data_IF_345188373410
#
_entry.id   IF_345188373410
#
_cell.length_a   1.000
_cell.length_b   1.000
_cell.length_c   1.000
_cell.angle_alpha   90.00
_cell.angle_beta   90.00
_cell.angle_gamma   90.00
#
_symmetry.space_group_name_H-M   'P 1'
#
loop_
_entity.id
_entity.type
_entity.pdbx_description
1 polymer ?
#
# COMPACT_ATOMS: atom_id res chain seq x y z
N UNK A 1 21.13 41.58 3.96
CA UNK A 1 22.58 41.40 3.38
C UNK A 1 23.28 42.98 4.15
N UNK A 2 23.71 42.95 4.56
CA UNK A 2 24.27 44.05 5.72
C UNK A 2 24.80 45.32 4.79
N UNK A 3 24.54 46.29 5.33
CA UNK A 3 24.46 47.80 4.20
C UNK A 3 25.12 48.99 4.55
N UNK A 4 25.82 48.71 5.60
CA UNK A 4 26.48 50.11 6.24
C UNK A 4 27.89 49.09 7.14
N UNK A 5 28.83 49.55 7.44
CA UNK A 5 30.32 49.65 8.11
C UNK A 5 29.86 48.77 9.73
N UNK A 6 28.75 49.76 10.17
CA UNK A 6 28.60 49.80 11.48
C UNK A 6 27.46 48.09 11.46
N UNK A 7 27.01 47.61 10.37
CA UNK A 7 26.80 46.51 10.09
C UNK A 7 27.56 45.24 10.18
N UNK A 8 29.05 45.16 9.78
CA UNK A 8 30.00 44.32 9.94
C UNK A 8 30.46 44.58 10.80
N UNK A 9 30.58 45.61 11.97
CA UNK A 9 31.30 45.94 12.86
C UNK A 9 30.66 45.22 14.22
N UNK A 10 29.82 45.37 13.93
CA UNK A 10 28.57 45.22 15.10
C UNK A 10 27.78 44.32 15.53
N UNK A 11 28.13 43.44 13.92
CA UNK A 11 27.66 41.78 13.73
C UNK A 11 26.21 41.32 13.63
N UNK A 12 25.16 42.72 13.09
CA UNK A 12 24.16 42.63 13.03
C UNK A 12 23.81 41.36 12.39
N UNK A 13 22.92 40.70 12.65
CA UNK A 13 22.70 39.07 12.30
C UNK A 13 21.49 39.45 10.77
N UNK A 14 22.38 39.56 9.61
CA UNK A 14 21.41 39.61 8.90
C UNK A 14 21.22 38.42 7.67
N UNK A 15 21.92 37.25 8.40
CA UNK A 15 22.08 36.53 7.24
C UNK A 15 21.90 35.02 7.86
N UNK A 16 21.25 34.66 9.25
CA UNK A 16 21.21 33.66 10.15
C UNK A 16 20.75 32.36 9.19
N UNK A 17 19.93 32.70 8.47
CA UNK A 17 19.21 31.85 7.76
C UNK A 17 20.42 31.13 7.02
N UNK A 18 21.56 31.15 5.97
CA UNK A 18 22.37 30.69 5.43
C UNK A 18 23.65 31.38 5.54
N UNK A 19 24.28 30.64 5.63
CA UNK A 19 25.96 30.96 5.75
C UNK A 19 26.66 30.69 4.89
N UNK A 20 28.09 31.52 5.03
CA UNK A 20 28.84 31.39 3.35
C UNK A 20 29.53 30.04 3.46
N UNK A 21 29.86 29.64 2.31
CA UNK A 21 30.17 28.28 2.25
C UNK A 21 31.11 27.86 2.32
N UNK A 22 31.61 26.45 2.81
CA UNK A 22 32.54 25.57 2.95
C UNK A 22 33.15 24.93 1.88
N UNK A 23 34.32 24.91 2.40
CA UNK A 23 35.39 23.95 1.02
C UNK A 23 35.42 22.65 1.05
N UNK A 24 35.02 22.23 2.22
CA UNK A 24 34.67 21.04 2.58
C UNK A 24 34.39 20.50 3.68
N UNK A 25 32.87 19.00 3.92
CA UNK A 25 32.36 18.78 4.80
C UNK A 25 33.43 17.22 5.48
N UNK A 26 33.29 17.17 6.51
CA UNK A 26 33.81 15.80 7.29
C UNK A 26 32.12 15.40 8.54
N UNK A 27 32.09 14.25 7.40
CA UNK A 27 31.13 12.89 7.90
C UNK A 27 32.02 11.74 8.64
N UNK A 28 33.02 12.02 8.77
CA UNK A 28 33.64 11.23 10.04
C UNK A 28 33.94 12.01 11.40
N UNK A 29 34.45 11.33 12.34
CA UNK A 29 34.97 12.40 13.32
C UNK A 29 36.45 12.64 12.88
N UNK A 30 36.70 13.80 13.53
CA UNK A 30 38.66 14.39 12.75
C UNK A 30 39.18 14.63 13.92
N UNK A 31 40.29 15.26 14.11
CA UNK A 31 40.93 16.03 15.08
C UNK A 31 41.07 17.56 14.54
N UNK A 32 40.73 18.43 15.90
CA UNK A 32 40.57 19.69 15.46
C UNK A 32 42.37 20.48 15.86
N UNK A 33 42.90 20.10 14.88
CA UNK A 33 44.19 20.64 14.91
C UNK A 33 45.56 20.32 13.56
N UNK A 34 45.70 20.93 13.23
CA UNK A 34 46.66 21.10 11.75
C UNK A 34 46.07 20.79 10.65
N UNK A 35 47.03 20.96 9.45
CA UNK A 35 46.41 20.75 8.03
C UNK A 35 46.36 19.38 8.09
N UNK A 36 44.94 18.86 7.47
CA UNK A 36 44.17 17.20 7.53
C UNK A 36 43.82 17.18 6.06
N UNK A 37 43.92 15.88 5.86
CA UNK A 37 43.17 15.38 4.18
C UNK A 37 42.11 14.92 4.67
N UNK A 38 40.82 15.46 4.19
CA UNK A 38 39.60 14.87 4.77
C UNK A 38 39.35 14.34 3.55
N UNK A 39 38.54 13.20 3.24
CA UNK A 39 37.69 12.50 2.52
C UNK A 39 36.49 12.69 3.10
N UNK A 40 35.41 12.74 2.10
CA UNK A 40 34.06 12.63 2.31
C UNK A 40 33.27 12.38 1.28
N UNK A 41 32.28 11.43 1.82
CA UNK A 41 31.38 10.78 0.82
C UNK A 41 30.13 11.39 0.82
N UNK A 42 29.47 11.98 0.33
CA UNK A 42 27.98 13.21 0.64
C UNK A 42 27.19 12.75 -1.38
N UNK A 43 26.07 13.04 -0.92
CA UNK A 43 24.99 12.76 -2.04
C UNK A 43 25.44 13.32 -3.63
N UNK A 44 26.41 14.29 -3.80
CA UNK A 44 26.98 14.95 -4.84
C UNK A 44 28.39 14.57 -4.81
N UNK A 45 28.87 13.40 -4.19
CA UNK A 45 29.97 12.56 -4.82
C UNK A 45 31.09 12.68 -3.21
N UNK A 46 31.86 11.47 -3.41
CA UNK A 46 33.18 11.94 -2.79
C UNK A 46 33.99 12.20 -3.41
N UNK A 47 34.52 13.59 -2.12
CA UNK A 47 35.35 14.75 -2.57
C UNK A 47 36.78 14.54 -1.65
N UNK A 48 37.93 14.57 -2.13
CA UNK A 48 38.88 14.80 -0.74
C UNK A 48 39.72 15.97 -1.12
N UNK A 49 39.76 16.75 0.36
CA UNK A 49 40.35 17.92 0.15
C UNK A 49 41.58 17.77 1.56
N UNK A 50 42.83 18.34 0.72
CA UNK A 50 44.13 18.78 2.35
C UNK A 50 43.33 20.37 2.57
N UNK A 51 43.40 20.07 3.72
CA UNK A 51 42.85 21.59 3.91
C UNK A 51 44.36 22.30 4.87
N UNK A 52 44.18 23.85 3.92
CA UNK A 52 45.33 24.83 3.91
C UNK A 52 44.58 25.82 5.26
N UNK A 53 45.80 26.45 5.62
CA UNK A 53 45.09 27.87 6.97
C UNK A 53 44.24 28.47 6.24
N UNK A 54 43.05 28.55 7.04
CA UNK A 54 41.84 29.30 6.39
C UNK A 54 40.45 28.98 5.93
N UNK A 55 41.17 27.57 5.70
CA UNK A 55 39.77 27.11 4.86
C UNK A 55 38.67 26.51 5.85
N UNK A 56 37.48 26.56 5.31
CA UNK A 56 36.82 26.49 5.95
C UNK A 56 36.04 24.98 6.02
N UNK A 57 35.82 24.30 7.21
CA UNK A 57 35.42 22.67 7.16
C UNK A 57 33.90 22.88 8.11
N UNK A 58 32.92 22.16 7.51
CA UNK A 58 31.90 21.63 8.21
C UNK A 58 32.28 20.14 8.79
N UNK A 59 32.02 20.28 10.14
CA UNK A 59 32.21 18.95 10.67
C UNK A 59 30.67 18.50 11.24
N UNK A 60 29.95 17.12 10.82
CA UNK A 60 28.73 17.02 11.03
C UNK A 60 28.86 15.59 11.86
N UNK A 61 30.16 14.98 12.16
CA UNK A 61 30.27 13.86 12.86
C UNK A 61 31.20 13.48 13.68
N UNK A 62 31.30 14.53 14.54
CA UNK A 62 31.88 14.40 15.89
C UNK A 62 31.75 13.69 16.78
N UNK A 63 32.45 13.10 17.52
CA UNK A 63 32.25 12.26 18.50
C UNK A 63 31.19 13.00 19.99
N UNK A 64 31.34 14.04 20.22
CA UNK A 64 30.41 15.03 21.01
C UNK A 64 29.85 15.97 20.13
N UNK A 65 28.47 15.89 19.98
CA UNK A 65 27.52 16.39 18.87
C UNK A 65 27.55 18.07 19.25
N UNK A 66 28.08 18.78 20.26
CA UNK A 66 28.62 20.14 20.51
C UNK A 66 30.09 20.83 19.36
N UNK A 67 30.82 19.18 19.28
CA UNK A 67 31.60 19.98 18.20
C UNK A 67 31.50 19.77 16.87
N UNK A 68 30.13 19.55 16.43
CA UNK A 68 29.68 19.95 15.39
C UNK A 68 29.62 21.58 15.10
N UNK A 69 29.89 21.79 13.86
CA UNK A 69 30.02 23.33 13.31
C UNK A 69 31.46 23.81 12.21
N UNK A 70 30.90 24.76 11.97
CA UNK A 70 31.94 25.40 10.94
C UNK A 70 33.55 25.78 11.61
N UNK A 71 34.42 25.30 11.35
CA UNK A 71 35.62 25.67 11.84
C UNK A 71 36.39 26.01 10.70
N UNK A 72 37.42 26.82 11.18
CA UNK A 72 38.52 27.17 10.58
C UNK A 72 39.77 26.24 10.65
N UNK A 73 40.58 25.75 9.60
CA UNK A 73 41.55 25.07 9.96
C UNK A 73 42.98 26.24 10.09
N UNK A 74 43.50 25.52 10.82
CA UNK A 74 44.76 26.27 11.28
C UNK A 74 46.18 25.22 11.23
N UNK A 75 47.51 25.60 11.79
CA UNK A 75 48.46 25.22 11.59
C UNK A 75 48.80 23.98 12.99
N UNK A 76 47.95 24.88 14.35
CA UNK A 76 47.65 25.07 15.59
C UNK A 76 46.07 24.34 15.77
N UNK A 77 45.62 24.15 16.65
CA UNK A 77 44.03 24.11 17.27
C UNK A 77 43.68 24.67 16.37
N UNK A 78 42.04 24.38 15.49
CA UNK A 78 41.73 24.66 14.64
C UNK A 78 40.33 25.60 15.43
N UNK A 79 39.63 26.61 14.95
CA UNK A 79 38.82 27.47 15.48
C UNK A 79 37.87 27.73 14.79
N UNK A 80 36.87 27.41 15.60
CA UNK A 80 35.30 28.05 15.41
C UNK A 80 35.11 29.48 14.46
N UNK A 81 34.42 29.37 13.24
CA UNK A 81 34.24 29.99 12.12
C UNK A 81 33.65 31.38 13.16
N UNK A 82 33.85 32.68 12.86
CA UNK A 82 33.19 34.11 14.02
C UNK A 82 31.84 33.86 13.51
N UNK A 83 30.99 33.06 12.09
CA UNK A 83 29.80 33.13 11.93
C UNK A 83 29.06 32.05 12.33
N UNK A 84 29.49 31.32 13.53
CA UNK A 84 29.01 29.61 14.09
C UNK A 84 30.17 29.72 15.51
N UNK A 85 29.92 31.10 16.12
CA UNK A 85 30.73 30.91 17.18
C UNK A 85 29.89 31.83 18.26
N UNK A 86 28.97 32.49 17.70
CA UNK A 86 27.98 33.44 18.80
C UNK A 86 26.47 32.98 19.14
N UNK A 87 26.06 33.19 20.46
CA UNK A 87 24.44 32.81 20.56
C UNK A 87 23.60 33.45 19.69
N UNK A 88 23.75 34.23 18.70
CA UNK A 88 22.90 34.69 17.42
C UNK A 88 23.19 34.27 16.77
N UNK A 89 24.09 33.49 16.11
CA UNK A 89 25.27 32.89 14.67
C UNK A 89 24.08 32.38 14.49
N UNK A 90 23.50 31.05 14.96
CA UNK A 90 22.91 29.91 14.34
C UNK A 90 21.76 29.60 15.23
N UNK A 91 20.41 29.10 14.50
CA UNK A 91 19.51 28.99 15.07
C UNK A 91 18.80 27.56 14.37
N UNK A 92 18.04 26.64 15.04
CA UNK A 92 17.17 25.81 14.14
C UNK A 92 17.25 25.94 12.92
N UNK A 93 17.12 25.12 12.30
CA UNK A 93 16.93 25.45 10.24
C UNK A 93 17.92 26.40 9.39
N UNK A 94 18.99 26.87 10.53
CA UNK A 94 19.81 27.54 9.36
C UNK A 94 20.68 26.85 8.43
N UNK A 95 20.77 26.79 7.19
CA UNK A 95 21.58 26.19 6.20
C UNK A 95 23.33 26.48 5.51
N UNK A 96 23.85 25.53 5.67
CA UNK A 96 25.20 25.87 5.16
C UNK A 96 25.55 25.11 4.26
N UNK A 97 26.05 25.58 2.82
CA UNK A 97 26.33 25.26 1.52
C UNK A 97 28.23 24.54 1.14
N UNK A 98 28.62 23.59 0.68
CA UNK A 98 29.66 23.36 0.41
C UNK A 98 30.37 23.48 -1.39
N UNK A 99 30.97 24.21 -1.32
CA UNK A 99 31.66 24.64 -2.69
C UNK A 99 31.16 23.59 -3.61
N UNK A 100 31.27 22.34 -3.69
CA UNK A 100 31.08 21.12 -4.28
C UNK A 100 28.84 21.22 -4.48
N UNK A 101 28.18 21.89 -3.85
CA UNK A 101 26.99 21.89 -3.58
C UNK A 101 26.46 21.04 -2.58
N UNK A 102 26.48 20.47 -2.02
CA UNK A 102 25.62 19.80 -1.27
C UNK A 102 25.29 21.19 0.07
N UNK A 103 24.22 20.75 0.89
CA UNK A 103 23.61 21.16 1.62
C UNK A 103 23.20 21.08 2.96
N UNK A 104 23.36 21.47 3.71
CA UNK A 104 22.84 20.81 5.12
C UNK A 104 21.77 22.13 5.99
N UNK A 105 21.46 21.38 6.69
CA UNK A 105 19.89 22.18 7.68
C UNK A 105 20.78 21.86 9.21
N UNK A 106 20.98 22.81 9.79
CA UNK A 106 21.06 22.91 11.41
C UNK A 106 19.70 22.21 12.23
N UNK A 107 19.87 21.05 13.12
CA UNK A 107 19.29 20.50 13.51
C UNK A 107 19.64 20.56 15.21
N UNK A 108 18.78 21.49 16.22
CA UNK A 108 19.44 21.72 17.28
C UNK A 108 17.74 22.74 18.04
N UNK A 109 17.95 22.52 19.45
CA UNK A 109 16.94 22.98 20.08
C UNK A 109 17.19 24.23 20.66
N UNK A 110 16.38 25.17 20.09
CA UNK A 110 16.44 26.66 20.71
C UNK A 110 15.92 27.36 21.93
N UNK A 111 16.97 28.27 22.44
CA UNK A 111 18.25 28.78 21.89
C UNK A 111 19.12 27.77 21.74
N UNK A 112 19.99 28.15 20.49
CA UNK A 112 21.00 27.40 19.97
C UNK A 112 22.55 28.28 21.06
N UNK A 113 23.32 27.26 21.77
CA UNK A 113 23.99 28.16 22.84
C UNK A 113 25.46 27.04 22.04
N UNK A 114 26.51 28.07 21.39
CA UNK A 114 27.67 27.30 21.01
C UNK A 114 28.43 26.99 21.73
N UNK A 115 29.18 26.03 21.96
CA UNK A 115 29.96 25.07 22.97
C UNK A 115 29.13 24.37 23.92
N UNK A 116 27.50 24.25 24.11
CA UNK A 116 26.62 23.83 25.19
C UNK A 116 25.71 22.93 24.16
N UNK A 117 25.13 23.12 23.65
CA UNK A 117 24.12 22.77 22.50
C UNK A 117 24.49 21.79 21.96
N UNK A 118 24.01 20.96 21.67
CA UNK A 118 24.39 19.81 20.61
C UNK A 118 23.59 19.88 19.48
N UNK A 119 24.39 19.98 18.54
CA UNK A 119 24.20 20.47 17.13
C UNK A 119 24.38 19.22 16.14
N UNK A 120 23.21 18.78 15.50
CA UNK A 120 23.14 17.95 14.29
C UNK A 120 23.00 18.53 12.98
N UNK A 121 23.23 18.49 12.19
CA UNK A 121 23.12 18.29 10.45
C UNK A 121 22.61 17.36 9.87
N UNK A 122 21.35 17.84 9.69
CA UNK A 122 20.39 17.15 8.01
C UNK A 122 21.23 17.63 6.76
N UNK A 123 21.48 16.64 5.90
CA UNK A 123 21.67 17.18 4.54
C UNK A 123 20.33 17.00 3.83
N UNK A 124 20.43 17.73 3.32
CA UNK A 124 19.25 18.66 2.17
C UNK A 124 19.40 18.72 0.86
N UNK A 125 20.70 18.12 -0.24
CA UNK A 125 21.35 18.77 -1.20
C UNK A 125 19.59 18.10 -2.32
N UNK A 126 19.53 18.68 -3.35
CA UNK A 126 18.43 19.76 -3.05
C UNK A 126 16.95 18.26 -2.34
N UNK A 127 16.88 18.23 -1.56
CA UNK A 127 16.42 17.12 -0.38
C UNK A 127 16.49 15.69 -0.80
N UNK A 128 17.83 15.40 -0.05
CA UNK A 128 18.34 13.42 0.47
C UNK A 128 17.78 12.46 -0.35
N UNK A 129 18.63 11.59 -1.51
CA UNK A 129 18.79 10.37 -2.39
C UNK A 129 17.10 10.21 -1.51
N UNK A 130 17.08 9.18 0.08
CA UNK A 130 16.50 8.81 0.61
C UNK A 130 15.28 9.17 0.68
N UNK A 131 14.55 10.26 -0.28
CA UNK A 131 13.15 10.40 -0.44
C UNK A 131 12.50 9.99 -1.79
N UNK A 132 11.67 9.00 -1.81
CA UNK A 132 10.58 9.39 -3.49
C UNK A 132 10.68 10.33 -3.55
N UNK A 133 10.57 10.82 -4.77
CA UNK A 133 10.32 11.75 -6.29
C UNK A 133 8.70 12.36 -5.53
N UNK A 134 7.99 11.70 -4.92
CA UNK A 134 6.79 11.99 -4.54
C UNK A 134 6.34 12.60 -3.37
N UNK A 135 6.80 12.25 -1.98
CA UNK A 135 7.32 12.75 -1.12
C UNK A 135 7.35 14.17 -1.25
N UNK A 136 8.37 14.85 -2.02
CA UNK A 136 8.77 16.04 -2.21
C UNK A 136 7.89 17.03 -2.70
N UNK A 137 6.76 16.98 -3.82
CA UNK A 137 6.04 17.28 -4.67
C UNK A 137 5.00 17.42 -3.92
N UNK A 138 4.24 16.72 -3.03
CA UNK A 138 3.10 16.74 -2.51
C UNK A 138 3.81 16.84 -1.13
N UNK A 139 2.60 18.10 -0.33
CA UNK A 139 2.16 18.15 1.25
C UNK A 139 1.04 17.22 1.16
N UNK A 140 1.21 16.13 0.84
CA UNK A 140 0.02 15.11 1.26
C UNK A 140 0.84 14.11 2.06
N UNK A 141 -0.44 14.29 3.69
CA UNK A 141 0.18 13.12 4.98
C UNK A 141 0.61 11.95 4.44
N UNK A 142 1.27 11.22 5.13
CA UNK A 142 1.60 9.80 5.09
C UNK A 142 0.61 8.90 4.60
N UNK A 143 -0.78 9.14 5.58
CA UNK A 143 -1.90 8.28 5.30
C UNK A 143 -2.15 7.85 3.86
N UNK A 144 -1.72 9.09 2.56
CA UNK A 144 -2.32 9.12 1.11
C UNK A 144 -1.30 8.06 0.05
N UNK A 145 -0.07 7.84 0.78
CA UNK A 145 0.95 7.01 -0.26
C UNK A 145 0.89 5.88 -0.24
N UNK A 146 -0.64 4.94 -0.64
CA UNK A 146 -0.27 3.21 -0.68
C UNK A 146 1.00 3.44 -1.75
N UNK A 147 2.51 3.10 -1.02
CA UNK A 147 3.70 2.70 -1.47
C UNK A 147 3.66 1.06 -2.09
N UNK A 148 3.88 1.48 -3.29
CA UNK A 148 4.06 0.14 -3.88
C UNK A 148 5.18 -0.57 -3.28
N UNK A 149 5.05 -2.17 -2.75
CA UNK A 149 5.73 -3.08 -2.46
C UNK A 149 7.18 -2.50 -3.06
N UNK A 150 8.42 -3.14 -2.28
CA UNK A 150 9.82 -2.44 -2.41
C UNK A 150 10.05 -3.79 -3.62
N UNK A 151 10.79 -3.27 -5.13
CA UNK A 151 11.19 -3.70 -6.29
C UNK A 151 11.53 -5.38 -6.01
N UNK A 152 12.45 -5.97 -4.84
CA UNK A 152 12.47 -7.21 -5.06
C UNK A 152 11.34 -8.38 -4.55
N UNK A 153 10.29 -7.73 -4.28
CA UNK A 153 9.02 -8.08 -3.80
C UNK A 153 8.07 -8.59 -5.04
N UNK A 154 8.45 -8.11 -6.06
CA UNK A 154 7.62 -7.48 -7.20
C UNK A 154 8.38 -8.88 -8.44
N UNK A 155 9.17 -8.89 -8.55
CA UNK A 155 9.26 -10.02 -9.42
C UNK A 155 8.19 -10.70 -9.74
N UNK A 156 7.84 -11.27 -10.72
CA UNK A 156 6.79 -12.60 -11.43
C UNK A 156 5.50 -12.14 -10.35
N UNK A 157 4.89 -11.09 -9.98
CA UNK A 157 3.72 -11.13 -9.15
C UNK A 157 3.00 -9.56 -10.28
N UNK A 158 2.03 -10.27 -10.13
CA UNK A 158 0.81 -8.82 -10.38
C UNK A 158 0.36 -7.93 -9.48
N UNK A 159 -0.23 -6.82 -9.69
CA UNK A 159 -0.74 -5.66 -9.01
C UNK A 159 -2.51 -5.86 -9.21
N UNK A 160 -3.03 -6.54 -7.94
CA UNK A 160 -4.46 -6.06 -7.99
C UNK A 160 -4.94 -5.45 -6.75
N UNK A 161 -6.02 -5.08 -6.55
CA UNK A 161 -6.84 -4.44 -5.24
C UNK A 161 -7.60 -5.41 -4.25
N UNK A 162 -7.76 -5.54 -3.46
CA UNK A 162 -8.28 -5.72 -2.50
C UNK A 162 -10.21 -5.48 -2.56
N UNK A 163 -10.59 -6.06 -1.52
CA UNK A 163 -12.12 -5.20 -1.37
C UNK A 163 -12.12 -3.66 -0.51
N UNK A 164 -11.29 -3.29 -0.07
CA UNK A 164 -10.74 -2.21 0.21
C UNK A 164 -10.30 -1.28 -0.96
N UNK A 165 -10.12 -1.22 -1.88
CA UNK A 165 -9.45 -0.64 -2.76
C UNK A 165 -7.75 -0.96 -2.65
N UNK A 166 -7.16 -1.02 -1.57
CA UNK A 166 -5.88 -1.11 -1.51
C UNK A 166 -4.90 -2.06 -2.21
N UNK A 167 -3.78 -1.70 -2.96
CA UNK A 167 -2.97 -2.44 -3.89
C UNK A 167 -2.66 -3.32 -2.95
N UNK A 168 -2.79 -4.81 -4.01
CA UNK A 168 -2.25 -6.09 -3.40
C UNK A 168 -1.10 -6.77 -4.44
N UNK A 169 -0.14 -7.53 -3.87
CA UNK A 169 0.86 -8.38 -4.76
C UNK A 169 0.58 -9.92 -4.63
N UNK A 170 -0.43 -10.32 -5.88
CA UNK A 170 -0.63 -11.48 -6.37
C UNK A 170 -0.05 -12.17 -6.97
N UNK A 171 0.43 -13.66 -6.56
CA UNK A 171 1.23 -14.81 -8.30
C UNK A 171 0.43 -14.72 -9.21
N UNK A 172 0.44 -15.18 -10.18
CA UNK A 172 -0.39 -16.53 -11.09
C UNK A 172 -0.63 -17.12 -10.43
N UNK A 173 -0.15 -18.15 -9.84
CA UNK A 173 -0.68 -19.50 -8.80
C UNK A 173 -2.05 -18.49 -8.19
N UNK A 174 -1.99 -17.80 -7.49
CA UNK A 174 -3.46 -16.74 -6.96
C UNK A 174 -4.29 -16.86 -7.41
N UNK A 175 -4.02 -16.28 -8.61
CA UNK A 175 -5.40 -15.98 -9.73
C UNK A 175 -6.03 -17.05 -10.22
N UNK A 176 -5.31 -18.01 -10.34
CA UNK A 176 -5.37 -19.63 -11.02
C UNK A 176 -6.62 -20.10 -10.07
N UNK A 177 -5.96 -20.33 -8.53
CA UNK A 177 -6.79 -20.71 -7.45
C UNK A 177 -8.03 -20.30 -7.25
N UNK A 178 -8.16 -18.56 -7.12
CA UNK A 178 -9.03 -18.00 -6.90
C UNK A 178 -10.73 -18.75 -8.45
N UNK A 179 -9.76 -18.26 -9.13
CA UNK A 179 -10.87 -18.99 -10.90
C UNK A 179 -11.32 -20.50 -10.42
N UNK A 180 -9.92 -21.49 -10.29
CA UNK A 180 -10.58 -22.97 -9.74
C UNK A 180 -11.62 -23.04 -8.81
N UNK A 181 -11.14 -22.01 -7.42
CA UNK A 181 -12.42 -21.63 -6.52
C UNK A 181 -13.91 -21.37 -7.04
N UNK A 182 -13.84 -20.90 -7.84
CA UNK A 182 -15.10 -20.49 -8.57
C UNK A 182 -16.11 -20.77 -9.18
N UNK A 183 -15.08 -22.16 -10.15
CA UNK A 183 -15.35 -22.71 -10.53
C UNK A 183 -15.68 -24.32 -10.06
N UNK A 184 -15.51 -24.54 -8.46
CA UNK A 184 -15.76 -25.32 -7.78
C UNK A 184 -17.06 -25.23 -7.19
N UNK A 185 -17.27 -23.58 -7.18
CA UNK A 185 -18.26 -23.36 -6.11
C UNK A 185 -19.80 -23.89 -7.15
N UNK A 186 -19.47 -22.89 -8.17
CA UNK A 186 -20.22 -23.26 -9.29
C UNK A 186 -20.91 -24.42 -9.78
N UNK A 187 -19.95 -25.59 -10.32
CA UNK A 187 -19.97 -26.69 -9.90
C UNK A 187 -20.74 -27.07 -9.12
N UNK A 188 -20.24 -27.14 -7.35
CA UNK A 188 -21.14 -27.55 -6.42
C UNK A 188 -22.43 -27.04 -6.33
N UNK A 189 -22.73 -25.75 -6.44
CA UNK A 189 -23.86 -24.89 -6.65
C UNK A 189 -24.94 -25.86 -7.81
N UNK A 190 -24.37 -26.18 -8.84
CA UNK A 190 -25.23 -27.10 -10.09
C UNK A 190 -25.59 -28.13 -9.30
N UNK A 191 -24.66 -29.20 -8.75
CA UNK A 191 -24.77 -30.17 -7.62
C UNK A 191 -25.73 -30.21 -6.75
N UNK A 192 -25.52 -28.96 -6.17
CA UNK A 192 -27.08 -28.82 -4.64
C UNK A 192 -28.33 -28.56 -5.43
N UNK A 193 -28.26 -28.04 -6.88
CA UNK A 193 -29.65 -27.60 -7.57
C UNK A 193 -30.12 -28.90 -7.93
N UNK A 194 -29.05 -29.58 -8.16
CA UNK A 194 -29.25 -31.18 -9.27
C UNK A 194 -30.02 -32.21 -7.85
N UNK A 195 -29.18 -31.77 -6.84
CA UNK A 195 -29.70 -32.92 -5.89
C UNK A 195 -30.80 -32.49 -4.59
N UNK A 196 -31.02 -31.14 -5.28
CA UNK A 196 -32.86 -30.85 -4.71
C UNK A 196 -32.58 -30.19 -3.01
N UNK A 197 -31.44 -29.67 -2.93
CA UNK A 197 -31.20 -29.27 -1.79
C UNK A 197 -31.25 -27.80 -1.44
N UNK A 198 -31.30 -26.89 -2.28
CA UNK A 198 -31.33 -25.65 -2.55
C UNK A 198 -32.65 -24.98 -3.44
N UNK A 199 -33.34 -24.43 -2.24
CA UNK A 199 -34.71 -23.51 -3.19
C UNK A 199 -34.12 -23.17 -4.59
N UNK A 200 -34.99 -23.11 -6.19
CA UNK A 200 -33.96 -22.47 -7.27
C UNK A 200 -34.84 -20.82 -6.95
N UNK A 201 -33.63 -19.87 -6.75
CA UNK A 201 -33.99 -18.09 -7.07
C UNK A 201 -34.23 -18.27 -8.56
N UNK A 202 -35.71 -18.28 -8.97
CA UNK A 202 -35.67 -17.70 -10.35
C UNK A 202 -35.52 -18.53 -11.55
N UNK A 203 -36.25 -20.02 -11.46
CA UNK A 203 -36.81 -20.18 -12.67
C UNK A 203 -38.25 -20.90 -12.30
N UNK A 204 -39.26 -20.72 -13.53
CA UNK A 204 -40.47 -20.85 -13.20
C UNK A 204 -40.07 -22.81 -13.65
N UNK A 205 -39.01 -23.42 -14.26
CA UNK A 205 -38.70 -24.20 -15.59
C UNK A 205 -36.92 -24.11 -15.25
N UNK A 206 -37.26 -25.87 -14.68
CA UNK A 206 -35.76 -26.64 -14.38
C UNK A 206 -34.60 -26.39 -15.75
N UNK A 207 -33.59 -26.15 -15.32
CA UNK A 207 -32.64 -25.73 -16.15
C UNK A 207 -31.79 -27.12 -16.61
N UNK A 208 -32.37 -28.41 -16.34
CA UNK A 208 -31.94 -29.45 -16.92
C UNK A 208 -33.54 -30.59 -16.72
N UNK A 209 -33.69 -30.70 -18.04
CA UNK A 209 -35.20 -31.29 -18.29
C UNK A 209 -35.30 -32.47 -18.54
N UNK A 210 -34.74 -33.40 -17.71
CA UNK A 210 -34.98 -35.21 -18.34
C UNK A 210 -36.24 -35.32 -18.21
N UNK A 211 -37.01 -35.74 -19.54
CA UNK A 211 -38.57 -36.48 -19.32
C UNK A 211 -38.26 -38.00 -19.65
N UNK A 212 -37.65 -38.44 -18.55
CA UNK A 212 -38.34 -40.32 -18.13
C UNK A 212 -40.09 -39.77 -17.88
N UNK A 213 -40.28 -40.82 -19.04
CA UNK A 213 -41.99 -41.11 -18.95
C UNK A 213 -42.46 -42.27 -17.99
N UNK A 214 -41.30 -42.42 -16.98
CA UNK A 214 -41.31 -43.51 -15.67
C UNK A 214 -41.09 -43.01 -14.40
N UNK A 215 -41.80 -43.17 -12.94
CA UNK A 215 -41.81 -43.00 -12.43
C UNK A 215 -41.41 -44.45 -11.43
N UNK A 216 -40.01 -44.56 -11.11
CA UNK A 216 -39.12 -45.66 -10.49
C UNK A 216 -39.18 -45.82 -9.16
N UNK A 217 -39.84 -44.69 -8.42
CA UNK A 217 -40.00 -44.65 -7.24
C UNK A 217 -41.06 -43.85 -6.47
N UNK A 218 -41.69 -44.41 -5.23
CA UNK A 218 -42.51 -43.66 -4.84
C UNK A 218 -42.43 -42.31 -4.68
N UNK A 219 -43.99 -41.20 -5.34
CA UNK A 219 -43.87 -40.09 -4.72
C UNK A 219 -45.07 -39.25 -4.07
N UNK A 220 -44.22 -38.33 -3.59
CA UNK A 220 -45.71 -37.09 -2.67
C UNK A 220 -45.54 -35.84 -3.11
N UNK A 221 -46.56 -35.82 -3.97
CA UNK A 221 -46.14 -34.17 -3.94
C UNK A 221 -46.81 -33.40 -2.35
N UNK A 222 -46.17 -31.98 -2.25
CA UNK A 222 -46.60 -31.69 -1.44
C UNK A 222 -48.08 -30.84 -1.65
N UNK A 223 -48.53 -30.21 -0.02
CA UNK A 223 -49.92 -29.60 0.23
C UNK A 223 -49.91 -28.41 -0.76
N UNK A 224 -51.18 -28.18 -1.42
CA UNK A 224 -50.77 -27.03 -2.16
C UNK A 224 -49.90 -26.61 -2.91
N UNK A 225 -49.52 -27.71 -3.84
CA UNK A 225 -48.49 -27.85 -5.03
C UNK A 225 -48.61 -27.94 -5.96
N UNK A 226 -48.53 -27.41 -7.15
CA UNK A 226 -48.63 -28.12 -8.34
C UNK A 226 -47.29 -29.02 -9.23
N UNK A 227 -47.31 -29.93 -9.69
CA UNK A 227 -46.57 -30.78 -10.86
C UNK A 227 -47.02 -30.95 -11.74
N UNK A 228 -46.05 -30.96 -12.92
CA UNK A 228 -46.20 -31.24 -14.19
C UNK A 228 -44.98 -32.21 -14.95
N UNK A 229 -45.19 -32.74 -15.83
CA UNK A 229 -45.23 -33.50 -16.81
C UNK A 229 -45.32 -33.44 -18.22
N UNK A 230 -44.55 -34.01 -19.30
CA UNK A 230 -44.42 -34.31 -20.52
C UNK A 230 -44.30 -35.12 -20.93
N UNK A 231 -45.27 -35.71 -21.81
CA UNK A 231 -45.58 -37.08 -22.79
C UNK A 231 -46.83 -37.27 -22.90
N UNK A 232 -47.34 -38.60 -23.67
CA UNK A 232 -48.72 -38.70 -23.78
C UNK A 232 -49.18 -40.09 -22.77
N UNK A 233 -47.47 -40.87 -21.78
CA UNK A 233 -48.24 -41.36 -20.58
C UNK A 233 -47.27 -41.27 -20.14
N UNK A 234 -47.43 -41.22 -18.73
CA UNK A 234 -46.15 -41.82 -17.28
C UNK A 234 -46.55 -43.07 -17.05
N UNK A 235 -46.05 -43.65 -17.17
CA UNK A 235 -45.77 -45.28 -16.35
C UNK A 235 -45.23 -44.87 -14.87
N UNK A 236 -45.69 -45.31 -14.02
CA UNK A 236 -45.17 -46.03 -12.66
C UNK A 236 -45.14 -47.17 -12.43
N UNK A 237 -43.60 -47.35 -11.81
CA UNK A 237 -43.12 -48.75 -11.90
C UNK A 237 -43.50 -49.77 -10.93
N UNK A 238 -43.98 -50.92 -11.15
CA UNK A 238 -44.54 -52.24 -10.54
C UNK A 238 -44.30 -51.41 -8.74
N UNK A 239 -44.97 -51.37 -8.11
CA UNK A 239 -45.32 -51.53 -6.87
C UNK A 239 -44.87 -50.06 -6.13
N UNK A 240 -44.94 -48.86 -7.60
CA UNK A 240 -44.75 -47.83 -6.50
C UNK A 240 -45.96 -46.55 -6.93
N UNK A 241 -46.19 -45.42 -6.03
CA UNK A 241 -46.90 -44.99 -5.84
C UNK A 241 -47.26 -43.44 -5.87
N UNK A 242 -48.11 -42.83 -6.47
CA UNK A 242 -48.23 -41.18 -6.71
C UNK A 242 -48.70 -40.60 -6.03
N UNK A 243 -48.62 -39.96 -4.72
CA UNK A 243 -49.78 -39.59 -3.85
C UNK A 243 -49.83 -37.69 -4.12
N UNK A 244 -50.95 -37.40 -4.28
CA UNK A 244 -51.74 -36.24 -4.32
C UNK A 244 -52.39 -35.66 -3.34
N UNK A 245 -52.27 -34.96 -1.88
CA UNK A 245 -53.11 -34.70 -1.33
C UNK A 245 -54.15 -33.40 -1.62
N UNK A 246 -55.01 -32.67 -0.58
CA UNK A 246 -56.18 -32.26 -1.15
C UNK A 246 -55.32 -30.62 -1.63
N UNK A 247 -56.14 -30.14 -2.85
CA UNK A 247 -55.94 -29.19 -3.30
C UNK A 247 -54.43 -28.72 -3.95
N UNK A 248 -53.54 -30.26 -4.30
CA UNK A 248 -52.65 -30.64 -5.30
C UNK A 248 -52.92 -30.93 -6.67
N UNK A 249 -51.99 -30.24 -7.51
CA UNK A 249 -52.50 -30.85 -8.63
C UNK A 249 -51.53 -31.70 -9.69
N UNK A 250 -51.47 -32.70 -10.34
CA UNK A 250 -50.25 -32.62 -11.57
C UNK A 250 -50.77 -32.66 -13.07
N UNK A 251 -50.28 -32.63 -13.31
CA UNK A 251 -50.81 -32.15 -15.31
C UNK A 251 -49.58 -33.04 -15.88
N UNK A 252 -50.13 -33.80 -17.06
CA UNK A 252 -49.24 -34.09 -18.44
C UNK A 252 -49.90 -33.28 -19.08
N UNK A 253 -48.65 -32.70 -20.07
CA UNK A 253 -48.81 -32.02 -20.75
C UNK A 253 -48.77 -33.22 -22.35
N UNK A 254 -49.93 -32.76 -23.08
CA UNK A 254 -50.62 -33.37 -24.45
C UNK A 254 -51.78 -34.51 -23.42
N UNK A 255 -52.65 -33.66 -22.73
CA UNK A 255 -54.17 -33.97 -22.86
C UNK A 255 -54.89 -35.06 -22.34
N UNK A 256 -54.27 -35.38 -21.17
CA UNK A 256 -55.11 -36.10 -20.17
C UNK A 256 -54.85 -35.59 -18.53
N UNK A 257 -56.12 -35.20 -17.83
CA UNK A 257 -56.17 -34.75 -17.03
C UNK A 257 -56.07 -36.43 -15.92
N UNK A 258 -55.87 -36.56 -15.39
CA UNK A 258 -55.55 -37.50 -14.18
C UNK A 258 -56.39 -37.22 -12.96
N UNK A 259 -57.66 -37.78 -13.09
CA UNK A 259 -58.69 -37.24 -11.77
C UNK A 259 -59.08 -38.36 -11.32
N UNK A 260 -57.81 -39.34 -10.12
CA UNK A 260 -57.88 -39.91 -9.65
C UNK A 260 -58.26 -41.76 -9.88
N UNK A 261 -57.66 -42.03 -8.55
CA UNK A 261 -57.63 -43.78 -8.39
C UNK A 261 -58.86 -44.55 -8.25
N UNK A 262 -58.94 -45.21 -9.17
CA UNK A 262 -60.11 -46.58 -8.78
C UNK A 262 -60.99 -46.76 -9.42
N UNK A 263 -61.78 -48.08 -10.15
CA UNK A 263 -62.63 -48.52 -10.98
C UNK A 263 -64.10 -47.70 -10.78
N UNK A 264 -64.41 -47.57 -11.75
CA UNK A 264 -65.84 -47.47 -11.59
C UNK A 264 -66.54 -45.68 -11.76
N UNK A 265 -66.28 -44.98 -12.66
CA UNK A 265 -66.92 -44.17 -13.23
C UNK A 265 -66.93 -43.51 -14.10
N UNK A 266 -68.56 -42.92 -15.23
CA UNK A 266 -69.02 -42.64 -15.88
C UNK A 266 -68.90 -41.38 -16.74
N UNK A 267 -68.70 -40.79 -17.66
CA UNK A 267 -68.18 -39.87 -18.64
C UNK A 267 -69.56 -38.78 -18.80
N UNK A 268 -70.18 -37.89 -18.05
CA UNK A 268 -71.06 -37.03 -18.35
C UNK A 268 -70.22 -35.59 -18.99
N UNK A 269 -70.47 -35.14 -20.01
CA UNK A 269 -69.77 -34.50 -21.03
C UNK A 269 -69.68 -33.09 -20.10
N UNK A 270 -68.45 -32.88 -20.09
CA UNK A 270 -67.69 -31.28 -20.56
C UNK A 270 -67.56 -30.94 -18.59
#
# INVERSE_FOLDING_TARGET
>A
MPATPTDRLYGLTTSVAVKPAVDISADVNIQLYGPQTITTSTQTGTHTLTTTEGDRVLLTAQDNPIDNGIWISKPATWVRSPDFNGPRDVVNGTLVFSIFGDCWQVEAVNPVVIGTSQIHFRSTYPFSDSLNTLQRALRVPETFLNELPVIATRDGKFITFDSSGQPVMVTADDITADEAAARQHADANLQDQLTGNVPLEASAFSVISWHKQTVDNSVEIPDNMNAWSFGPVITVSPGQSVTIPENSYWTIANGQQVTNSGADVDYGEL
#
